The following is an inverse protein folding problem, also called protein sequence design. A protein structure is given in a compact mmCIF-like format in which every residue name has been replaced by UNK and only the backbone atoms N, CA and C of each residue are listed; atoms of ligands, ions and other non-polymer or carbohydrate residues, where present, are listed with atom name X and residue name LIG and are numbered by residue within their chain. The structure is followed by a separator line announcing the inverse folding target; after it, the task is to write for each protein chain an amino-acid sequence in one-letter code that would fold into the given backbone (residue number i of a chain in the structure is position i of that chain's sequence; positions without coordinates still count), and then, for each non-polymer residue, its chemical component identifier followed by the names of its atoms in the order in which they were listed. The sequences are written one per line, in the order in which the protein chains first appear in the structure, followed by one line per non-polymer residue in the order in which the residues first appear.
data_IF_293431753955
#
_entry.id   IF_293431753955
#
_cell.length_a   1.000
_cell.length_b   1.000
_cell.length_c   1.000
_cell.angle_alpha   90.00
_cell.angle_beta   90.00
_cell.angle_gamma   90.00
#
_symmetry.space_group_name_H-M   'P 1'
#
loop_
_entity.id
_entity.type
_entity.pdbx_description
1 polymer ?
#
# COMPACT_ATOMS: atom_id res chain seq x y z
N UNK A 1 -9.34 10.78 49.43
CA UNK A 1 -8.21 11.58 49.26
C UNK A 1 -7.22 10.70 49.40
N UNK A 2 -7.37 10.66 47.48
CA UNK A 2 -6.11 9.57 47.35
C UNK A 2 -5.17 10.31 46.55
N UNK A 3 -3.71 10.20 47.11
CA UNK A 3 -2.66 11.32 46.18
C UNK A 3 -2.98 10.89 44.92
N UNK A 4 -2.89 12.01 43.86
CA UNK A 4 -2.23 12.23 42.88
C UNK A 4 -1.08 11.58 42.32
N UNK A 5 -1.05 10.29 42.21
CA UNK A 5 0.12 9.78 41.62
C UNK A 5 0.88 10.62 40.11
N UNK A 6 1.76 10.82 40.03
CA UNK A 6 2.10 11.87 38.65
C UNK A 6 2.12 11.29 37.07
N UNK A 7 2.51 10.29 37.63
CA UNK A 7 2.06 8.71 36.48
C UNK A 7 1.07 7.86 36.83
N UNK A 8 0.11 6.94 36.25
CA UNK A 8 -0.53 6.01 36.99
C UNK A 8 -1.52 5.83 35.69
N UNK A 9 -1.94 4.38 35.55
CA UNK A 9 -3.30 3.53 34.71
C UNK A 9 -4.28 4.09 35.55
N UNK A 10 -5.58 4.04 34.71
CA UNK A 10 -6.85 3.75 35.08
C UNK A 10 -7.66 3.88 34.09
N UNK A 11 -8.54 3.15 34.36
CA UNK A 11 -10.21 3.06 33.16
C UNK A 11 -10.42 4.62 33.06
N UNK A 12 -10.94 5.04 31.67
CA UNK A 12 -11.41 6.59 31.62
C UNK A 12 -12.45 6.55 31.20
N UNK A 13 -13.36 6.17 32.57
CA UNK A 13 -14.78 6.40 33.00
C UNK A 13 -15.17 7.09 34.18
N UNK A 14 -16.54 7.66 33.71
CA UNK A 14 -16.85 8.09 35.64
C UNK A 14 -17.30 7.21 36.52
N UNK A 15 -16.38 6.98 37.76
CA UNK A 15 -17.41 6.26 38.33
C UNK A 15 -15.43 5.98 39.39
N UNK A 16 -15.78 4.66 40.45
CA UNK A 16 -14.71 4.27 41.04
C UNK A 16 -13.79 3.09 40.43
N UNK A 17 -12.36 3.91 39.85
CA UNK A 17 -12.00 2.76 39.43
C UNK A 17 -11.11 2.91 40.03
N UNK A 18 -9.55 1.51 40.12
CA UNK A 18 -8.71 1.25 40.58
C UNK A 18 -7.66 2.06 39.50
N UNK A 19 -6.85 2.53 40.50
CA UNK A 19 -5.38 2.94 39.84
C UNK A 19 -4.41 2.47 39.94
N UNK A 20 -3.43 1.80 39.03
CA UNK A 20 -1.93 1.72 39.34
C UNK A 20 -0.80 2.83 38.49
N UNK A 21 -0.12 2.83 40.20
CA UNK A 21 0.77 3.73 39.84
C UNK A 21 2.03 3.14 39.23
N UNK A 22 2.58 4.22 37.93
CA UNK A 22 3.71 3.43 37.35
C UNK A 22 4.85 4.51 36.84
N UNK A 23 5.93 4.32 36.99
CA UNK A 23 6.91 5.18 37.02
C UNK A 23 7.27 5.76 35.45
N UNK A 24 7.83 7.32 35.77
CA UNK A 24 7.57 8.10 34.46
C UNK A 24 8.40 7.44 33.09
N UNK A 25 9.69 6.48 33.75
CA UNK A 25 10.54 5.83 32.27
C UNK A 25 8.90 4.54 32.09
N UNK A 26 8.23 3.92 33.01
CA UNK A 26 7.29 3.07 32.54
C UNK A 26 6.15 3.80 31.66
N UNK A 27 5.82 5.10 32.08
CA UNK A 27 4.75 5.17 31.13
C UNK A 27 5.41 6.51 30.30
N UNK A 28 6.53 6.90 29.75
CA UNK A 28 7.00 7.03 28.48
C UNK A 28 7.96 5.75 27.91
N UNK A 29 7.67 4.75 28.17
CA UNK A 29 8.08 3.20 27.08
C UNK A 29 6.44 2.75 26.49
N UNK A 30 4.89 3.41 27.85
CA UNK A 30 4.11 2.76 26.60
C UNK A 30 3.71 4.17 25.77
N UNK A 31 3.69 5.29 26.15
CA UNK A 31 3.66 6.59 24.79
C UNK A 31 4.46 5.75 23.59
N UNK A 32 5.83 5.21 24.00
CA UNK A 32 6.98 5.41 22.64
C UNK A 32 6.09 3.89 21.94
N UNK A 33 6.00 2.39 22.95
CA UNK A 33 4.80 1.77 22.39
C UNK A 33 3.48 1.72 21.69
N UNK A 34 2.98 3.11 21.95
CA UNK A 34 1.75 3.55 21.79
C UNK A 34 2.06 3.85 20.13
N UNK A 35 3.06 4.87 19.97
CA UNK A 35 3.59 5.33 19.16
C UNK A 35 4.09 4.81 18.14
N UNK A 36 4.99 3.38 18.26
CA UNK A 36 5.51 2.48 17.33
C UNK A 36 4.36 1.95 16.31
N UNK A 37 3.18 1.36 17.51
CA UNK A 37 1.81 0.59 17.00
C UNK A 37 1.33 1.68 15.81
N UNK A 38 1.58 2.84 16.08
CA UNK A 38 0.59 3.83 15.43
C UNK A 38 1.40 4.09 14.02
N UNK A 39 2.74 3.97 14.35
CA UNK A 39 3.16 3.85 12.84
C UNK A 39 2.99 2.74 12.21
N UNK A 40 3.43 1.46 12.81
CA UNK A 40 3.09 0.12 11.77
C UNK A 40 1.69 0.22 11.37
N UNK A 41 0.52 0.77 12.13
CA UNK A 41 -0.54 0.82 11.09
C UNK A 41 -0.75 1.73 10.27
N UNK A 42 -0.11 2.72 10.43
CA UNK A 42 0.02 3.83 8.96
C UNK A 42 0.87 3.66 7.76
N UNK A 43 1.84 2.38 7.91
CA UNK A 43 2.75 1.88 7.13
C UNK A 43 1.37 0.62 6.14
N UNK A 44 0.96 -0.64 6.93
CA UNK A 44 -0.30 -1.02 6.72
C UNK A 44 -1.56 -0.33 6.00
N UNK A 45 -1.83 0.64 6.59
CA UNK A 45 -3.08 1.44 5.88
C UNK A 45 -2.77 2.06 4.41
N UNK A 46 -1.76 2.56 4.04
CA UNK A 46 -1.51 3.01 2.70
C UNK A 46 -1.03 2.03 1.90
N UNK A 47 -0.19 1.11 2.53
CA UNK A 47 0.07 0.10 1.45
C UNK A 47 -1.34 -0.61 1.13
N UNK A 48 -2.55 -0.88 1.78
CA UNK A 48 -3.98 -1.04 1.08
C UNK A 48 -4.74 -0.29 0.88
N UNK A 49 -4.23 1.26 0.48
CA UNK A 49 -4.33 1.88 -0.03
C UNK A 49 -3.98 1.94 -1.87
N UNK A 50 -2.87 1.74 -1.82
CA UNK A 50 -1.66 1.87 -3.02
C UNK A 50 -2.36 0.14 -4.13
N UNK A 51 -2.17 -0.73 -2.77
CA UNK A 51 -3.12 -2.09 -3.29
C UNK A 51 -4.63 -1.95 -3.73
N UNK A 52 -5.41 -1.23 -3.24
CA UNK A 52 -7.09 -0.79 -3.55
C UNK A 52 -6.94 -0.08 -4.61
N UNK A 53 -5.84 0.68 -5.01
CA UNK A 53 -5.93 1.36 -6.53
C UNK A 53 -5.67 0.57 -7.25
N UNK A 54 -4.60 -0.17 -7.14
CA UNK A 54 -4.10 -1.45 -8.47
C UNK A 54 -5.12 -2.02 -8.46
N UNK A 55 -5.86 -2.68 -7.89
CA UNK A 55 -7.03 -3.37 -8.04
C UNK A 55 -8.11 -2.89 -8.84
N UNK A 56 -8.47 -1.67 -8.27
CA UNK A 56 -9.67 -1.17 -9.06
C UNK A 56 -9.35 -0.81 -10.85
N UNK A 57 -7.62 -0.44 -11.05
CA UNK A 57 -7.53 -0.39 -12.50
C UNK A 57 -7.47 -1.65 -13.20
N UNK A 58 -7.07 -3.02 -12.68
CA UNK A 58 -7.26 -4.45 -12.84
C UNK A 58 -8.57 -4.71 -13.12
N UNK A 59 -9.75 -4.30 -12.51
CA UNK A 59 -10.75 -3.99 -12.70
C UNK A 59 -11.32 -3.66 -13.70
N UNK A 60 -11.12 -2.39 -13.80
CA UNK A 60 -11.89 -1.74 -14.73
C UNK A 60 -11.44 -2.33 -16.28
N UNK A 61 -9.89 -2.73 -16.13
CA UNK A 61 -9.62 -2.82 -17.74
C UNK A 61 -10.44 -4.06 -17.84
N UNK A 62 -10.45 -5.22 -17.03
CA UNK A 62 -11.28 -6.60 -17.06
C UNK A 62 -12.85 -6.14 -17.14
N UNK A 63 -13.25 -5.09 -16.77
CA UNK A 63 -14.79 -4.67 -17.09
C UNK A 63 -15.06 -4.18 -18.63
N UNK A 64 -14.16 -3.38 -19.03
CA UNK A 64 -14.33 -2.73 -19.94
C UNK A 64 -13.51 -3.90 -21.23
N UNK A 65 -12.83 -4.74 -21.17
CA UNK A 65 -12.65 -5.65 -21.91
C UNK A 65 -14.00 -6.92 -21.70
N UNK A 66 -14.45 -7.15 -20.90
CA UNK A 66 -16.26 -8.09 -21.05
C UNK A 66 -17.11 -7.08 -21.74
N UNK A 67 -17.11 -5.45 -21.84
CA UNK A 67 -18.22 -4.82 -23.05
C UNK A 67 -17.76 -5.09 -24.32
N UNK A 68 -16.77 -5.69 -24.87
CA UNK A 68 -16.00 -5.93 -26.23
C UNK A 68 -16.93 -7.29 -26.63
N UNK A 69 -16.97 -7.86 -25.38
CA UNK A 69 -17.71 -9.70 -26.39
C UNK A 69 -19.25 -8.49 -26.79
N UNK A 70 -19.86 -8.36 -26.49
CA UNK A 70 -21.10 -7.55 -27.23
C UNK A 70 -21.34 -6.33 -27.86
N UNK A 71 -20.55 -5.34 -27.63
CA UNK A 71 -20.46 -4.30 -28.40
C UNK A 71 -19.10 -4.15 -29.35
N UNK A 72 -19.50 -4.29 -30.32
CA UNK A 72 -18.10 -4.40 -31.36
C UNK A 72 -18.14 -2.97 -32.45
N UNK A 73 -19.26 -2.07 -31.77
CA UNK A 73 -18.87 -0.53 -32.55
C UNK A 73 -17.84 0.43 -31.69
N UNK A 74 -17.44 0.91 -32.53
CA UNK A 74 -16.16 1.48 -32.31
C UNK A 74 -16.40 3.17 -32.66
N UNK A 75 -17.22 4.02 -31.65
CA UNK A 75 -17.27 5.48 -32.28
C UNK A 75 -15.79 6.13 -31.14
N UNK A 76 -15.68 7.30 -31.20
CA UNK A 76 -14.75 8.26 -30.88
C UNK A 76 -14.97 8.75 -29.63
N UNK A 77 -16.89 8.45 -29.51
CA UNK A 77 -17.37 8.75 -27.94
C UNK A 77 -16.98 7.80 -27.10
N UNK A 78 -17.50 6.40 -27.23
CA UNK A 78 -16.28 5.42 -26.71
C UNK A 78 -15.24 5.21 -26.55
N UNK A 79 -14.61 5.24 -27.53
CA UNK A 79 -13.08 5.39 -27.08
C UNK A 79 -12.65 6.66 -26.24
N UNK A 80 -13.15 7.87 -26.33
CA UNK A 80 -12.81 8.81 -25.25
C UNK A 80 -13.10 8.23 -23.82
N UNK A 81 -14.44 7.94 -23.74
CA UNK A 81 -15.08 7.68 -22.33
C UNK A 81 -13.78 6.50 -21.44
N UNK A 82 -13.13 5.40 -22.50
CA UNK A 82 -12.28 4.00 -21.93
C UNK A 82 -11.43 4.66 -21.70
N UNK A 83 -10.66 5.63 -22.23
CA UNK A 83 -9.08 6.50 -22.37
C UNK A 83 -9.56 7.11 -20.83
N UNK A 84 -10.50 7.96 -20.86
CA UNK A 84 -10.75 8.57 -19.63
C UNK A 84 -10.72 7.94 -18.25
N UNK A 85 -11.43 6.68 -18.71
CA UNK A 85 -11.68 5.62 -17.12
C UNK A 85 -10.65 5.34 -16.86
N UNK A 86 -9.93 4.65 -17.80
CA UNK A 86 -8.71 4.31 -17.69
C UNK A 86 -7.36 4.97 -17.08
N UNK A 87 -7.11 6.31 -17.40
CA UNK A 87 -6.57 6.94 -17.35
C UNK A 87 -6.63 7.72 -15.84
N UNK A 88 -7.82 7.68 -15.22
CA UNK A 88 -8.07 8.30 -14.08
C UNK A 88 -7.48 6.66 -13.60
N UNK A 89 -7.36 6.11 -13.75
CA UNK A 89 -7.42 4.43 -12.63
C UNK A 89 -5.94 5.05 -12.48
N UNK A 90 -5.13 4.59 -13.92
CA UNK A 90 -3.78 4.29 -13.65
C UNK A 90 -2.94 6.11 -12.96
N UNK A 91 -3.43 7.22 -13.55
CA UNK A 91 -3.02 7.94 -12.62
C UNK A 91 -3.51 8.48 -11.46
N UNK A 92 -4.14 7.47 -10.58
CA UNK A 92 -4.81 7.55 -9.21
C UNK A 92 -3.65 6.31 -8.38
N UNK A 93 -3.78 5.02 -8.91
CA UNK A 93 -2.41 4.32 -9.07
C UNK A 93 -1.18 5.03 -8.42
N UNK A 94 -0.75 5.26 -10.29
CA UNK A 94 0.69 5.69 -9.80
C UNK A 94 0.60 7.29 -8.86
N UNK A 95 -0.32 7.40 -8.47
CA UNK A 95 -0.24 8.89 -7.58
C UNK A 95 0.11 8.46 -5.79
N UNK A 96 -0.92 7.33 -5.76
CA UNK A 96 -0.40 6.41 -4.11
C UNK A 96 0.59 5.87 -4.23
N UNK A 97 0.81 4.62 -5.35
CA UNK A 97 2.40 4.14 -5.14
C UNK A 97 3.58 4.32 -4.58
N UNK A 98 3.81 6.21 -5.45
CA UNK A 98 4.36 6.97 -5.45
C UNK A 98 4.80 7.88 -3.97
N UNK A 99 3.75 7.83 -3.71
CA UNK A 99 3.32 8.51 -2.51
C UNK A 99 3.83 7.90 -1.25
N UNK A 100 3.54 6.72 -1.33
CA UNK A 100 3.90 5.39 -0.25
C UNK A 100 5.41 5.14 -0.57
N UNK A 101 5.71 5.26 -1.49
CA UNK A 101 7.37 5.12 -1.70
C UNK A 101 8.16 6.20 -0.92
N UNK A 102 7.68 6.93 -1.10
CA UNK A 102 8.23 8.53 -0.69
C UNK A 102 7.78 8.68 0.66
N UNK A 103 6.99 8.10 1.47
CA UNK A 103 6.49 8.05 2.90
C UNK A 103 7.03 7.04 3.68
N UNK A 104 7.55 5.72 3.27
CA UNK A 104 7.50 4.80 4.35
C UNK A 104 8.72 4.95 4.78
N UNK A 105 10.21 5.27 4.04
CA UNK A 105 11.44 5.68 5.40
C UNK A 105 11.10 6.29 6.49
N UNK A 106 10.49 7.39 6.15
CA UNK A 106 10.18 7.95 6.93
C UNK A 106 9.30 7.76 8.26
N UNK A 107 8.27 7.28 7.75
CA UNK A 107 7.24 6.14 9.02
C UNK A 107 7.77 5.13 9.51
N UNK A 108 8.54 3.79 8.68
CA UNK A 108 9.44 2.54 8.91
C UNK A 108 10.78 3.18 10.04
N UNK A 109 10.90 5.00 10.11
CA UNK A 109 12.02 5.38 10.86
C UNK A 109 11.59 5.34 12.85
N UNK A 110 10.09 5.79 12.57
CA UNK A 110 9.14 5.91 13.70
C UNK A 110 9.25 4.80 14.36
N UNK A 111 8.78 3.20 13.99
CA UNK A 111 9.11 2.47 14.66
C UNK A 111 10.28 1.56 15.25
N UNK A 112 11.08 2.31 14.99
CA UNK A 112 12.88 1.57 16.39
C UNK A 112 13.06 3.11 16.50
N UNK A 113 14.35 2.70 17.40
CA UNK A 113 15.31 3.95 18.36
C UNK A 113 16.27 4.06 16.70
N UNK A 114 16.86 3.71 16.32
CA UNK A 114 17.53 3.89 15.33
C UNK A 114 17.02 4.74 13.74
N UNK A 115 16.43 5.70 13.73
CA UNK A 115 15.95 6.05 13.38
C UNK A 115 16.75 6.44 11.39
N UNK A 116 18.10 7.23 11.67
CA UNK A 116 18.94 7.11 11.01
C UNK A 116 19.14 6.13 10.11
N UNK A 117 19.22 5.00 11.21
CA UNK A 117 19.99 3.75 10.18
C UNK A 117 18.79 2.95 9.46
N UNK A 118 17.46 3.22 9.93
CA UNK A 118 16.38 2.99 9.35
C UNK A 118 16.36 3.39 7.88
N UNK A 119 16.09 4.95 8.10
CA UNK A 119 16.07 5.80 7.01
C UNK A 119 16.63 5.15 5.97
N UNK A 120 18.38 5.07 6.14
CA UNK A 120 19.69 4.40 5.21
C UNK A 120 18.84 3.12 4.43
N UNK A 121 18.93 2.38 5.48
CA UNK A 121 18.20 0.80 5.14
C UNK A 121 17.26 0.79 3.96
N UNK A 122 16.51 1.60 4.49
CA UNK A 122 15.16 1.48 3.20
C UNK A 122 15.16 2.58 2.01
N UNK A 123 15.67 3.75 2.47
CA UNK A 123 16.64 4.19 1.07
C UNK A 123 17.10 3.31 0.24
N UNK A 124 18.27 2.39 0.72
CA UNK A 124 19.10 1.34 0.03
C UNK A 124 18.07 0.47 -0.69
N UNK A 125 17.32 0.02 -0.21
CA UNK A 125 16.48 -0.71 -0.39
C UNK A 125 15.48 -0.26 -2.04
N UNK A 126 15.04 0.95 -1.95
CA UNK A 126 14.32 1.73 -2.56
C UNK A 126 15.09 1.85 -3.90
N UNK A 127 16.59 2.64 -3.73
CA UNK A 127 17.67 2.99 -4.85
C UNK A 127 17.63 1.23 -4.77
N UNK A 128 18.08 0.10 -4.86
CA UNK A 128 18.51 -0.80 -5.31
C UNK A 128 17.29 -1.87 -6.30
N UNK A 129 15.90 -1.48 -5.81
CA UNK A 129 14.82 -1.80 -6.60
C UNK A 129 14.49 -0.43 -7.82
N UNK A 130 15.06 0.93 -7.59
CA UNK A 130 15.03 1.74 -8.63
C UNK A 130 16.01 1.29 -9.63
N UNK A 131 17.35 0.86 -9.56
CA UNK A 131 17.90 0.69 -10.58
C UNK A 131 17.96 -0.88 -11.11
N UNK A 132 17.75 -1.83 -10.02
CA UNK A 132 16.92 -3.31 -10.94
C UNK A 132 16.19 -3.30 -11.88
N UNK A 133 15.14 -2.45 -11.73
CA UNK A 133 13.86 -2.35 -12.45
C UNK A 133 13.14 -1.34 -13.02
N UNK A 134 13.63 -1.49 -14.47
CA UNK A 134 13.00 -0.50 -15.87
C UNK A 134 11.30 0.13 -15.77
N UNK A 135 10.29 -0.71 -15.30
CA UNK A 135 9.37 -0.39 -15.09
C UNK A 135 8.44 0.77 -14.16
N UNK A 136 9.46 -0.08 -12.60
CA UNK A 136 9.51 1.09 -11.51
C UNK A 136 9.80 2.46 -11.63
N UNK A 137 11.54 2.84 -12.11
CA UNK A 137 11.83 4.34 -12.65
C UNK A 137 10.52 4.41 -13.84
N UNK A 138 10.69 3.80 -14.65
CA UNK A 138 9.23 4.40 -15.68
C UNK A 138 7.75 4.77 -14.98
N UNK A 139 7.42 4.32 -13.81
CA UNK A 139 5.97 4.48 -12.72
C UNK A 139 6.51 5.59 -11.66
N UNK A 140 7.77 5.67 -11.56
CA UNK A 140 8.45 6.84 -10.66
C UNK A 140 8.13 8.09 -11.78
N UNK A 141 9.06 8.36 -12.55
CA UNK A 141 8.77 9.14 -13.55
C UNK A 141 7.43 9.39 -14.24
N UNK A 142 6.66 8.77 -14.66
CA UNK A 142 4.89 8.76 -14.82
C UNK A 142 4.68 10.09 -13.98
N UNK A 143 4.81 9.59 -12.81
CA UNK A 143 4.22 10.25 -11.62
C UNK A 143 4.04 12.12 -11.92
N UNK A 144 5.79 12.13 -12.23
CA UNK A 144 6.08 13.88 -12.61
C UNK A 144 5.43 13.88 -13.53
N UNK A 145 5.36 13.62 -14.41
CA UNK A 145 4.38 13.64 -15.81
C UNK A 145 2.97 14.32 -15.30
N UNK A 146 2.01 13.01 -15.20
CA UNK A 146 0.80 13.03 -14.75
C UNK A 146 0.14 14.21 -13.75
N UNK A 147 1.55 15.13 -13.16
CA UNK A 147 1.00 16.09 -12.04
C UNK A 147 1.05 17.08 -12.99
N UNK A 148 1.87 17.18 -13.86
CA UNK A 148 2.05 18.70 -14.97
C UNK A 148 1.15 18.48 -16.48
N UNK A 149 0.97 17.14 -16.98
CA UNK A 149 0.19 17.27 -18.35
C UNK A 149 -1.00 16.01 -18.33
N UNK A 150 -1.43 15.92 -17.40
CA UNK A 150 -2.67 15.44 -16.69
C UNK A 150 -2.51 13.62 -17.56
N UNK A 151 -2.50 13.28 -18.41
CA UNK A 151 -2.83 11.93 -19.08
C UNK A 151 -1.64 10.84 -18.99
N UNK A 152 -2.10 9.75 -18.49
CA UNK A 152 -0.78 8.88 -18.36
C UNK A 152 -1.53 7.90 -19.57
N UNK A 153 -2.61 7.74 -19.60
CA UNK A 153 -3.37 6.70 -20.72
C UNK A 153 -3.11 7.45 -22.58
N UNK A 154 -2.21 7.35 -23.59
CA UNK A 154 -2.46 7.79 -24.83
C UNK A 154 -3.32 7.12 -26.24
N UNK A 155 -3.01 5.67 -25.29
CA UNK A 155 -3.67 5.10 -26.56
C UNK A 155 -4.59 3.70 -25.89
N UNK A 156 -5.48 2.96 -26.14
CA UNK A 156 -6.43 1.73 -26.04
C UNK A 156 -6.76 1.19 -27.27
N UNK A 157 -6.03 0.02 -27.22
CA UNK A 157 -6.34 -1.40 -28.24
C UNK A 157 -6.64 -2.47 -27.65
N UNK A 158 -7.66 -3.29 -28.82
CA UNK A 158 -8.38 -4.32 -28.66
C UNK A 158 -7.58 -5.27 -29.24
N UNK A 159 -6.34 -6.23 -28.51
CA UNK A 159 -6.01 -6.91 -28.80
C UNK A 159 -6.04 -8.40 -28.83
N UNK A 160 -7.11 -8.38 -29.39
CA UNK A 160 -7.99 -9.90 -29.61
C UNK A 160 -7.82 -11.03 -30.44
N UNK A 161 -7.32 -11.67 -29.96
CA UNK A 161 -6.13 -13.39 -30.83
C UNK A 161 -7.18 -14.23 -30.53
N UNK A 162 -7.11 -14.69 -31.73
CA UNK A 162 -7.08 -16.30 -31.84
C UNK A 162 -6.66 -17.40 -31.72
N UNK A 163 -7.28 -18.66 -30.60
CA UNK A 163 -6.25 -19.20 -30.30
C UNK A 163 -5.95 -19.98 -31.00
N UNK A 164 -5.29 -21.22 -31.22
CA UNK A 164 -4.73 -21.92 -32.38
C UNK A 164 -5.41 -23.49 -32.22
N UNK A 165 -5.78 -24.52 -31.98
CA UNK A 165 -5.81 -25.84 -31.77
C UNK A 165 -4.76 -26.69 -32.41
N UNK A 166 -5.12 -28.16 -31.89
CA UNK A 166 -3.73 -29.09 -32.44
C UNK A 166 -3.40 -28.87 -33.87
N UNK A 167 -4.36 -28.87 -34.49
CA UNK A 167 -4.30 -28.59 -36.34
C UNK A 167 -4.40 -27.36 -36.84
N UNK A 168 -3.81 -26.36 -35.72
CA UNK A 168 -3.52 -24.95 -36.15
C UNK A 168 -4.48 -24.60 -36.88
N UNK A 169 -5.67 -24.87 -36.59
CA UNK A 169 -6.94 -23.59 -36.73
C UNK A 169 -7.23 -22.91 -35.50
N UNK A 170 -7.86 -22.04 -35.80
CA UNK A 170 -8.68 -20.85 -35.06
C UNK A 170 -9.91 -21.65 -33.85
N UNK A 171 -9.80 -21.66 -33.03
CA UNK A 171 -11.00 -22.32 -31.93
C UNK A 171 -11.11 -20.85 -31.00
N UNK A 172 -10.68 -20.39 -30.77
CA UNK A 172 -11.26 -19.61 -29.49
C UNK A 172 -11.03 -18.37 -29.33
N UNK A 173 -12.11 -17.29 -29.36
CA UNK A 173 -11.51 -15.42 -29.82
C UNK A 173 -10.75 -15.26 -28.18
N UNK A 174 -10.06 -14.99 -27.71
CA UNK A 174 -9.38 -14.37 -26.65
C UNK A 174 -9.81 -12.95 -26.89
N UNK A 175 -10.72 -12.31 -25.91
CA UNK A 175 -10.33 -10.47 -25.59
C UNK A 175 -9.46 -10.27 -24.94
N UNK A 176 -8.88 -9.01 -25.12
CA UNK A 176 -8.51 -8.22 -24.44
C UNK A 176 -8.31 -6.37 -24.68
N UNK A 177 -7.79 -5.64 -23.49
CA UNK A 177 -7.93 -4.24 -23.68
C UNK A 177 -6.27 -4.02 -23.22
N UNK A 178 -5.32 -3.44 -24.44
CA UNK A 178 -4.30 -2.62 -24.30
C UNK A 178 -4.45 -1.48 -24.30
N UNK A 179 -3.42 -1.25 -23.15
CA UNK A 179 -3.55 0.00 -22.59
C UNK A 179 -2.26 0.65 -22.26
N UNK A 180 -2.11 1.88 -23.13
CA UNK A 180 -0.79 2.28 -23.29
C UNK A 180 -0.56 3.57 -22.71
N UNK A 181 1.22 3.99 -22.93
CA UNK A 181 1.47 5.58 -22.98
C UNK A 181 2.35 5.34 -24.29
N UNK A 182 2.02 6.86 -25.14
CA UNK A 182 3.07 6.87 -26.35
C UNK A 182 4.32 7.57 -25.81
N UNK A 183 5.39 7.16 -25.98
CA UNK A 183 6.77 7.40 -25.85
C UNK A 183 6.86 8.94 -26.26
N UNK A 184 6.14 8.89 -27.87
CA UNK A 184 6.63 10.39 -28.20
C UNK A 184 5.57 11.65 -27.13
N UNK A 185 4.64 11.10 -26.67
CA UNK A 185 4.01 12.04 -26.39
C UNK A 185 4.83 12.52 -24.96
N UNK A 186 5.43 11.57 -24.18
CA UNK A 186 5.82 11.73 -22.93
C UNK A 186 6.71 12.49 -22.83
N UNK A 187 7.65 12.70 -24.22
CA UNK A 187 8.32 13.57 -24.77
C UNK A 187 8.38 15.08 -25.32
N UNK A 188 7.08 15.28 -25.14
CA UNK A 188 6.09 16.26 -25.28
C UNK A 188 6.63 17.44 -24.47
N UNK A 189 6.98 16.56 -22.79
CA UNK A 189 7.22 16.95 -21.43
C UNK A 189 8.57 16.85 -21.18
N UNK A 190 9.38 18.34 -21.22
CA UNK A 190 10.78 18.24 -20.87
C UNK A 190 11.06 17.96 -19.41
N UNK A 191 10.25 17.90 -18.78
CA UNK A 191 10.09 17.26 -17.10
C UNK A 191 10.28 15.31 -17.48
N UNK A 192 9.94 15.01 -18.42
CA UNK A 192 10.24 13.05 -18.14
C UNK A 192 11.67 12.81 -18.17
N UNK A 193 12.47 11.80 -17.43
CA UNK A 193 13.65 11.75 -17.38
C UNK A 193 13.84 10.86 -19.12
N UNK A 194 14.53 11.56 -19.44
CA UNK A 194 14.81 11.01 -21.13
C UNK A 194 15.74 9.44 -20.99
N UNK A 195 16.57 9.43 -19.86
CA UNK A 195 17.44 8.18 -20.23
C UNK A 195 16.37 6.74 -19.39
N UNK A 196 14.94 7.25 -18.96
CA UNK A 196 14.33 5.84 -18.59
C UNK A 196 13.63 6.01 -20.10
N UNK A 197 13.29 6.68 -20.70
CA UNK A 197 12.04 6.85 -22.16
C UNK A 197 13.32 5.90 -23.25
N UNK A 198 14.51 6.20 -23.18
CA UNK A 198 15.04 5.81 -24.14
C UNK A 198 15.61 4.24 -24.36
N UNK A 199 14.96 3.51 -22.61
CA UNK A 199 15.20 2.22 -22.42
C UNK A 199 13.75 1.63 -23.05
N UNK A 200 12.65 2.42 -22.85
CA UNK A 200 11.63 2.18 -23.09
C UNK A 200 10.94 1.67 -24.36
N UNK A 201 10.02 0.61 -24.70
CA UNK A 201 9.15 0.81 -26.41
C UNK A 201 8.85 1.85 -26.65
N UNK A 202 8.08 2.52 -27.72
CA UNK A 202 7.87 3.52 -28.78
C UNK A 202 5.96 3.48 -27.38
N UNK A 203 5.42 2.19 -27.35
CA UNK A 203 4.02 2.07 -26.97
C UNK A 203 4.69 1.08 -25.80
N UNK A 204 4.14 1.79 -24.54
CA UNK A 204 4.59 1.25 -23.53
C UNK A 204 2.73 0.69 -22.93
N UNK A 205 2.94 -0.63 -22.12
CA UNK A 205 2.38 -1.43 -21.86
C UNK A 205 2.03 -1.05 -20.41
N UNK A 206 0.85 -0.24 -20.21
CA UNK A 206 0.59 0.22 -18.60
C UNK A 206 0.21 -0.41 -17.58
N UNK A 207 -0.19 -1.65 -18.43
CA UNK A 207 -0.85 -3.15 -17.78
C UNK A 207 0.36 -3.80 -16.70
N UNK A 208 1.46 -3.68 -17.99
CA UNK A 208 2.80 -4.60 -17.44
C UNK A 208 3.42 -3.73 -16.53
N UNK A 209 3.48 -2.64 -16.77
CA UNK A 209 4.23 -1.51 -15.51
C UNK A 209 3.72 -1.44 -14.50
N UNK A 210 2.22 -1.29 -14.54
CA UNK A 210 1.40 -1.36 -13.03
C UNK A 210 1.58 -3.02 -12.37
N UNK A 211 1.45 -3.85 -12.76
CA UNK A 211 1.77 -4.83 -12.40
C UNK A 211 3.14 -5.07 -11.57
N UNK A 212 4.69 -4.73 -12.15
CA UNK A 212 6.10 -4.59 -12.05
C UNK A 212 5.68 -4.15 -10.61
N UNK A 213 5.29 -2.44 -11.03
CA UNK A 213 5.53 -1.38 -10.09
C UNK A 213 4.87 -2.11 -8.37
N UNK A 214 3.32 -2.92 -9.13
CA UNK A 214 3.02 -3.49 -7.49
C UNK A 214 3.76 -4.43 -6.92
N UNK A 215 4.59 -5.15 -8.00
CA UNK A 215 5.04 -6.28 -7.01
C UNK A 215 5.81 -5.81 -5.84
N UNK A 216 7.09 -4.49 -7.46
CA UNK A 216 8.25 -3.77 -6.43
C UNK A 216 7.42 -3.28 -4.93
N UNK A 217 6.54 -2.59 -5.21
CA UNK A 217 5.74 -1.99 -4.05
C UNK A 217 6.23 -2.96 -3.06
N UNK A 218 5.38 -4.30 -3.32
CA UNK A 218 4.98 -4.94 -2.35
C UNK A 218 6.18 -5.72 -2.00
N UNK A 219 7.38 -5.87 -2.32
CA UNK A 219 8.84 -6.41 -1.92
C UNK A 219 9.09 -5.56 -1.04
N UNK A 220 9.13 -4.15 -1.14
CA UNK A 220 9.43 -2.78 -0.56
C UNK A 220 8.90 -2.96 1.09
N UNK A 221 7.58 -3.13 0.90
CA UNK A 221 6.57 -3.30 2.20
C UNK A 221 7.17 -4.96 2.92
N UNK A 222 7.01 -5.96 2.27
CA UNK A 222 7.36 -7.05 2.94
C UNK A 222 9.31 -6.53 3.81
N UNK A 223 9.78 -6.34 3.23
CA UNK A 223 11.38 -5.36 3.86
C UNK A 223 11.35 -5.01 4.86
N UNK A 224 10.20 -3.94 4.64
CA UNK A 224 9.97 -3.03 5.88
C UNK A 224 9.66 -3.63 7.25
N UNK A 225 8.02 -4.60 6.72
CA UNK A 225 7.45 -5.49 7.90
C UNK A 225 8.98 -6.44 8.35
N UNK A 226 9.59 -7.13 8.37
CA UNK A 226 10.68 -8.04 8.48
C UNK A 226 11.72 -6.75 9.51
N UNK A 227 11.97 -5.10 8.75
CA UNK A 227 12.89 -4.35 9.85
C UNK A 227 12.20 -4.03 11.05
N UNK A 228 10.94 -3.73 10.85
CA UNK A 228 10.37 -3.04 11.99
C UNK A 228 9.05 -4.13 12.53
N UNK A 229 9.57 -5.60 12.80
CA UNK A 229 8.88 -7.16 13.20
C UNK A 229 9.16 -6.84 14.98
N UNK A 230 10.85 -6.97 15.09
CA UNK A 230 10.68 -6.97 16.85
C UNK A 230 10.32 -5.96 17.55
N UNK A 231 10.31 -4.33 16.55
CA UNK A 231 10.02 -3.35 17.80
C UNK A 231 8.36 -3.18 17.69
N UNK A 232 7.94 -3.37 16.53
CA UNK A 232 6.54 -3.75 16.66
C UNK A 232 5.95 -4.89 17.60
N UNK A 233 6.42 -5.94 17.55
CA UNK A 233 5.98 -7.32 18.63
C UNK A 233 6.71 -6.64 20.07
N UNK A 234 7.47 -5.91 20.37
CA UNK A 234 8.13 -5.58 21.64
C UNK A 234 7.26 -4.66 22.46
N UNK A 235 6.38 -3.02 21.36
CA UNK A 235 5.97 -2.44 21.73
C UNK A 235 4.14 -3.12 22.19
N UNK A 236 3.66 -4.16 21.24
CA UNK A 236 2.67 -4.38 21.81
C UNK A 236 2.51 -5.44 23.22
N UNK A 237 4.05 -6.39 23.15
CA UNK A 237 4.16 -7.36 24.71
C UNK A 237 4.15 -5.82 25.75
N UNK A 238 4.41 -4.99 25.81
CA UNK A 238 4.32 -3.83 26.71
C UNK A 238 3.48 -3.63 26.88
N UNK A 239 2.68 -3.01 26.39
CA UNK A 239 0.86 -2.76 26.33
C UNK A 239 0.22 -4.06 26.98
N UNK A 240 0.17 -5.07 26.48
CA UNK A 240 -0.35 -5.82 26.84
C UNK A 240 -0.10 -6.57 28.35
N UNK A 241 1.36 -6.36 28.72
CA UNK A 241 1.73 -6.76 30.11
C UNK A 241 1.60 -5.66 31.03
N UNK A 242 0.85 -4.49 30.60
CA UNK A 242 0.50 -3.51 31.57
C UNK A 242 -0.85 -3.47 31.86
N UNK A 243 -1.71 -4.11 30.59
CA UNK A 243 -2.79 -4.27 30.76
C UNK A 243 -3.48 -5.20 31.11
N UNK A 244 -2.93 -6.59 31.54
CA UNK A 244 -2.85 -7.47 31.85
C UNK A 244 -2.32 -7.04 33.92
N UNK A 245 -1.71 -6.60 34.30
CA UNK A 245 -1.05 -5.90 35.70
C UNK A 245 -2.16 -5.02 36.35
N UNK A 246 -3.04 -4.43 35.43
CA UNK A 246 -4.25 -3.59 35.66
C UNK A 246 -5.05 -4.79 35.78
N UNK A 247 -5.71 -5.73 34.71
CA UNK A 247 -6.80 -6.20 34.92
C UNK A 247 -6.24 -7.23 35.99
N UNK A 248 -5.35 -7.46 36.82
CA UNK A 248 -5.27 -8.33 37.74
C UNK A 248 -5.51 -7.44 39.21
N UNK A 249 -5.42 -6.85 39.20
CA UNK A 249 -5.85 -5.33 40.39
C UNK A 249 -7.25 -5.57 39.99
N UNK A 250 -7.47 -5.18 39.12
CA UNK A 250 -8.80 -4.52 39.12
C UNK A 250 -10.34 -5.55 38.02
N UNK A 251 -10.40 -6.94 38.95
CA UNK A 251 -11.17 -8.15 38.87
C UNK A 251 -11.26 -8.46 37.23
N UNK A 252 -10.34 -8.20 36.90
CA UNK A 252 -10.20 -8.77 35.57
C UNK A 252 -10.77 -7.76 34.16
N UNK A 253 -10.79 -6.71 34.96
CA UNK A 253 -11.47 -5.62 33.91
C UNK A 253 -10.31 -4.72 33.25
N UNK A 254 -10.01 -4.54 32.40
CA UNK A 254 -9.03 -3.63 31.48
C UNK A 254 -9.63 -2.32 30.26
N UNK A 255 -11.23 -2.77 30.00
CA UNK A 255 -11.73 -2.49 28.78
C UNK A 255 -11.51 -0.50 29.10
N UNK A 256 -10.79 0.16 28.05
CA UNK A 256 -11.03 1.56 28.57
C UNK A 256 -9.72 2.29 29.01
N UNK A 257 -8.58 1.56 29.31
CA UNK A 257 -7.56 1.81 29.79
C UNK A 257 -6.75 2.92 29.13
N UNK A 258 -6.38 3.49 29.78
CA UNK A 258 -5.40 4.76 29.69
C UNK A 258 -4.24 5.15 30.92
N UNK A 259 -3.01 5.51 29.93
CA UNK A 259 -2.10 6.08 30.97
C UNK A 259 -2.04 7.74 31.22
N UNK A 260 -1.99 7.93 32.30
CA UNK A 260 -2.16 9.07 32.56
C UNK A 260 -0.96 9.76 33.34
N UNK A 261 -1.05 11.22 33.28
CA UNK A 261 0.02 12.16 33.75
C UNK A 261 -0.51 13.50 33.69
N UNK A 262 0.14 14.35 34.46
CA UNK A 262 -0.34 15.77 34.87
C UNK A 262 -0.74 16.77 33.92
N UNK A 263 0.15 16.69 33.24
CA UNK A 263 0.52 17.46 31.80
C UNK A 263 -0.16 17.35 30.66
N UNK A 264 -0.92 16.02 30.09
CA UNK A 264 -0.87 15.24 28.91
C UNK A 264 -2.24 14.78 29.29
N UNK A 265 -2.56 14.60 27.71
CA UNK A 265 -4.16 13.80 27.05
C UNK A 265 -3.57 12.68 27.54
N UNK A 266 -5.02 11.94 28.60
CA UNK A 266 -4.88 10.19 28.65
C UNK A 266 -4.52 9.75 27.50
N UNK A 267 -3.35 8.80 27.31
CA UNK A 267 -3.21 7.94 26.01
C UNK A 267 -4.08 6.58 26.42
N UNK A 268 -4.94 6.13 25.43
CA UNK A 268 -5.47 4.73 25.50
C UNK A 268 -4.51 3.88 25.13
N UNK A 269 -4.79 2.60 26.11
CA UNK A 269 -3.71 1.50 25.99
C UNK A 269 -4.86 0.40 24.94
N UNK A 270 -5.86 0.51 24.92
CA UNK A 270 -6.81 -0.46 24.33
C UNK A 270 -5.75 -1.03 22.75
N UNK A 271 -5.75 -2.22 22.61
CA UNK A 271 -5.13 -2.89 21.42
C UNK A 271 -6.07 -3.49 20.31
N UNK A 272 -7.63 -3.00 20.63
CA UNK A 272 -8.50 -3.28 19.35
C UNK A 272 -8.12 -2.70 17.64
N UNK A 273 -7.50 -1.00 18.02
CA UNK A 273 -6.83 -0.60 16.66
C UNK A 273 -6.02 -1.19 16.46
N UNK A 274 -4.99 -1.65 16.99
CA UNK A 274 -3.39 -2.47 16.37
C UNK A 274 -4.36 -4.24 15.89
N UNK A 275 -5.17 -4.45 16.32
CA UNK A 275 -5.47 -5.96 15.48
C UNK A 275 -5.87 -5.98 14.20
N UNK A 276 -6.06 -4.14 13.99
CA UNK A 276 -6.97 -3.97 12.52
C UNK A 276 -5.17 -3.83 11.63
N UNK A 277 -4.37 -3.83 12.18
CA UNK A 277 -2.88 -4.02 11.86
C UNK A 277 -2.81 -5.27 11.09
N UNK A 278 -3.07 -6.24 12.01
CA UNK A 278 -2.63 -7.42 12.32
C UNK A 278 -3.37 -8.30 11.31
N UNK A 279 -4.56 -7.90 11.46
CA UNK A 279 -5.99 -8.31 9.81
C UNK A 279 -5.34 -7.62 8.52
N UNK A 280 -4.97 -6.78 8.64
CA UNK A 280 -4.16 -6.10 7.17
C UNK A 280 -3.13 -6.39 6.69
N UNK A 281 -2.01 -7.30 7.55
CA UNK A 281 -0.93 -7.81 7.62
C UNK A 281 -1.39 -9.25 6.69
N UNK A 282 -2.22 -9.77 7.62
CA UNK A 282 -2.80 -11.26 6.65
C UNK A 282 -4.06 -11.56 5.84
N UNK A 283 -4.37 -10.35 5.11
CA UNK A 283 -4.99 -9.94 4.40
C UNK A 283 -4.18 -9.55 3.36
N UNK A 284 -3.57 -8.58 3.10
CA UNK A 284 -2.18 -8.16 2.28
C UNK A 284 -1.21 -9.05 2.22
N UNK A 285 -0.80 -10.20 1.94
CA UNK A 285 0.18 -10.81 1.79
C UNK A 285 1.11 -10.34 0.31
N UNK A 286 2.37 -11.11 0.99
CA UNK A 286 3.39 -10.27 -0.70
C UNK A 286 2.85 -10.98 -1.82
N UNK A 287 2.65 -10.09 -3.14
CA UNK A 287 2.20 -10.20 -4.47
C UNK A 287 3.36 -10.14 -5.34
N UNK A 288 4.84 -10.58 -4.89
CA UNK A 288 6.15 -10.46 -6.23
C UNK A 288 5.37 -11.18 -7.13
N UNK A 289 5.74 -11.00 -7.98
CA UNK A 289 5.61 -11.41 -9.65
C UNK A 289 4.22 -11.48 -10.17
N UNK A 290 3.43 -10.13 -9.66
CA UNK A 290 1.71 -9.86 -10.48
C UNK A 290 1.70 -9.85 -11.91
N UNK A 291 3.14 -9.40 -12.63
CA UNK A 291 3.00 -9.70 -13.88
C UNK A 291 3.34 -11.26 -14.69
N UNK A 292 3.59 -12.06 -13.83
CA UNK A 292 3.05 -13.44 -14.05
C UNK A 292 1.72 -14.18 -14.24
N UNK A 293 1.14 -13.49 -13.32
CA UNK A 293 0.13 -13.54 -13.29
C UNK A 293 -1.28 -12.97 -14.28
N UNK A 294 -2.52 -13.78 -14.34
CA UNK A 294 -3.51 -13.72 -15.65
C UNK A 294 -4.82 -13.96 -15.08
N UNK A 295 -5.75 -13.15 -15.05
CA UNK A 295 -7.11 -13.40 -14.88
C UNK A 295 -7.71 -14.31 -16.55
N UNK A 296 -8.31 -15.68 -16.04
CA UNK A 296 -8.67 -16.13 -17.27
C UNK A 296 -10.37 -16.52 -16.74
N UNK A 297 -11.53 -16.61 -17.57
CA UNK A 297 -12.85 -17.14 -17.51
C UNK A 297 -13.10 -18.54 -18.49
N UNK A 298 -11.78 -19.15 -18.93
CA UNK A 298 -11.76 -20.31 -19.72
C UNK A 298 -12.06 -21.53 -19.19
N UNK A 299 -12.57 -21.88 -19.37
CA UNK A 299 -13.25 -23.45 -19.33
C UNK A 299 -12.30 -24.34 -18.99
N UNK A 300 -11.69 -24.96 -17.76
CA UNK A 300 -10.83 -25.62 -17.32
C UNK A 300 -11.31 -27.00 -17.42
N UNK A 301 -10.65 -27.78 -18.45
CA UNK A 301 -11.28 -29.40 -18.58
C UNK A 301 -10.94 -29.90 -17.63
N UNK A 302 -11.21 -30.72 -16.94
CA UNK A 302 -11.66 -31.85 -16.10
C UNK A 302 -10.39 -32.85 -16.34
#
# INVERSE_FOLDING_TARGET
MSGEYEFYLKQNFLGPVKSLEVSEAEYKLLVRSRSILSAALSIEEKYDLVLGNFMDFEREAILLTMDSLTDTSFNYSKAYTVLSALNRRVANFIFFGKNYTELIPGMASKCVDDKAHMIKMVEALRSKIYDETLEYRFAEALRGHITHCADAVHSVTNPNRWTMNADKQADKLVFNIGVHSLKDRLRENSGFKKSVLNEMEDKIDLKQVARKYMGCISELQEQVRSFIEGSVREAREVIQNYTDKYAAINDGESFGLAAFSAVSRPLSLSLEWDDVRIELEEKNQPIQNMDRRYLSSDVVPR
#
